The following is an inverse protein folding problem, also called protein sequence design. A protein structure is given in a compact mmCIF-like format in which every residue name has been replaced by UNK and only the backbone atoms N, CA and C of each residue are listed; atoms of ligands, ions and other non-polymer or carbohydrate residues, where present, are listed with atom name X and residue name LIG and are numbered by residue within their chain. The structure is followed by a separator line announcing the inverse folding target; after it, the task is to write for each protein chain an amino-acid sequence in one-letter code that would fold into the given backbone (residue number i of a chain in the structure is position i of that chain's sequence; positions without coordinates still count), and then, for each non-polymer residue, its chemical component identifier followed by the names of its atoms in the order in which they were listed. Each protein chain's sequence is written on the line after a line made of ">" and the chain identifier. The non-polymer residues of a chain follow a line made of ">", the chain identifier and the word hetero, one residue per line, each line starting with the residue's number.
data_IF_084889904547
#
_entry.id   IF_084889904547
#
_cell.length_a   1.000
_cell.length_b   1.000
_cell.length_c   1.000
_cell.angle_alpha   90.00
_cell.angle_beta   90.00
_cell.angle_gamma   90.00
#
_symmetry.space_group_name_H-M   'P 1'
#
loop_
_entity.id
_entity.type
_entity.pdbx_description
1 polymer ?
#
# COMPACT_ATOMS: atom_id res chain seq x y z
N UNK A 1 -16.79 27.49 -25.36
CA UNK A 1 -16.92 27.82 -24.62
C UNK A 1 -17.96 27.66 -24.41
N UNK A 2 -19.72 28.24 -24.83
CA UNK A 2 -20.42 28.26 -24.42
C UNK A 2 -21.30 26.43 -25.04
N UNK A 3 -20.88 26.23 -25.62
CA UNK A 3 -20.75 24.83 -25.91
C UNK A 3 -20.57 23.72 -24.86
N UNK A 4 -19.47 23.95 -23.95
CA UNK A 4 -19.19 23.43 -22.61
C UNK A 4 -19.78 23.18 -21.50
N UNK A 5 -20.54 24.92 -20.75
CA UNK A 5 -21.35 25.15 -20.42
C UNK A 5 -22.57 24.79 -20.42
N UNK A 6 -23.03 24.79 -21.89
CA UNK A 6 -24.26 23.80 -22.10
C UNK A 6 -24.34 22.66 -21.83
N UNK A 7 -23.28 21.88 -22.03
CA UNK A 7 -23.18 20.38 -21.86
C UNK A 7 -23.16 20.36 -20.35
N UNK A 8 -22.28 21.37 -19.24
CA UNK A 8 -22.12 20.85 -17.86
C UNK A 8 -23.69 21.01 -17.22
N UNK A 9 -24.37 22.45 -17.74
CA UNK A 9 -25.72 22.59 -16.90
C UNK A 9 -26.96 21.14 -17.00
N UNK A 10 -26.34 20.59 -18.11
CA UNK A 10 -27.43 19.52 -18.88
C UNK A 10 -26.99 18.32 -17.95
N UNK A 11 -25.74 17.93 -17.68
CA UNK A 11 -25.01 16.11 -17.22
C UNK A 11 -24.76 16.68 -15.80
N UNK A 12 -24.60 17.88 -15.18
CA UNK A 12 -23.93 17.94 -14.16
C UNK A 12 -22.49 17.39 -14.00
N UNK A 13 -21.52 17.80 -15.17
CA UNK A 13 -20.52 16.59 -15.48
C UNK A 13 -18.94 17.44 -14.05
N UNK A 14 -19.34 18.24 -13.85
CA UNK A 14 -18.23 19.32 -12.71
C UNK A 14 -18.88 19.33 -11.30
N UNK A 15 -19.27 18.33 -10.89
CA UNK A 15 -20.23 18.25 -9.43
C UNK A 15 -19.01 18.53 -8.55
N UNK A 16 -18.97 18.91 -7.51
CA UNK A 16 -17.93 18.08 -6.32
C UNK A 16 -17.50 16.45 -6.44
N UNK A 17 -18.87 16.18 -6.30
CA UNK A 17 -18.58 14.67 -5.93
C UNK A 17 -17.70 14.16 -7.05
N UNK A 18 -18.17 14.54 -8.06
CA UNK A 18 -17.39 14.03 -9.60
C UNK A 18 -15.15 14.47 -9.25
N UNK A 19 -15.44 15.80 -8.89
CA UNK A 19 -14.11 16.28 -8.61
C UNK A 19 -13.12 15.73 -7.78
N UNK A 20 -14.03 15.45 -6.48
CA UNK A 20 -13.48 14.51 -5.36
C UNK A 20 -13.28 12.72 -5.56
N UNK A 21 -13.88 12.12 -6.58
CA UNK A 21 -14.09 11.25 -6.82
C UNK A 21 -12.49 11.17 -7.98
N UNK A 22 -12.50 11.69 -8.85
CA UNK A 22 -11.39 11.48 -9.69
C UNK A 22 -10.02 12.02 -9.00
N UNK A 23 -10.26 13.09 -8.39
CA UNK A 23 -9.02 13.54 -7.14
C UNK A 23 -8.32 12.35 -6.27
N UNK A 24 -9.26 11.52 -5.67
CA UNK A 24 -9.20 10.54 -4.95
C UNK A 24 -8.69 9.55 -5.65
N UNK A 25 -9.25 9.17 -7.21
CA UNK A 25 -8.67 7.93 -7.82
C UNK A 25 -7.24 8.35 -8.65
N UNK A 26 -6.87 9.50 -8.38
CA UNK A 26 -5.12 9.99 -9.33
C UNK A 26 -4.53 9.72 -7.80
N UNK A 27 -5.01 10.36 -6.71
CA UNK A 27 -3.96 9.85 -5.43
C UNK A 27 -3.77 8.58 -5.45
N UNK A 28 -4.71 7.45 -5.52
CA UNK A 28 -4.59 6.41 -5.03
C UNK A 28 -3.66 5.55 -6.22
N UNK A 29 -3.58 5.97 -7.76
CA UNK A 29 -3.50 5.04 -8.79
C UNK A 29 -1.28 6.26 -8.80
N UNK A 30 -1.31 7.15 -8.53
CA UNK A 30 0.02 7.52 -7.68
C UNK A 30 0.50 6.85 -6.68
N UNK A 31 -0.36 6.70 -5.99
CA UNK A 31 0.53 5.69 -4.78
C UNK A 31 0.72 4.20 -4.85
N UNK A 32 -0.56 3.33 -6.07
CA UNK A 32 0.08 2.30 -6.89
C UNK A 32 1.46 2.10 -7.65
N UNK A 33 1.69 3.37 -8.25
CA UNK A 33 2.45 3.47 -9.07
C UNK A 33 4.25 3.66 -8.39
N UNK A 34 4.26 3.62 -7.26
CA UNK A 34 4.73 3.67 -6.26
C UNK A 34 4.74 2.67 -5.65
N UNK A 35 4.16 2.35 -5.25
CA UNK A 35 4.05 0.41 -4.79
C UNK A 35 4.73 -0.61 -5.87
N UNK A 36 4.29 -0.07 -7.24
CA UNK A 36 4.53 -0.81 -8.00
C UNK A 36 6.21 -1.04 -8.31
N UNK A 37 7.19 0.23 -8.50
CA UNK A 37 8.05 0.73 -8.87
C UNK A 37 8.81 0.17 -7.97
N UNK A 38 8.22 0.36 -6.42
CA UNK A 38 9.43 -0.11 -5.25
C UNK A 38 9.35 -2.31 -5.44
N UNK A 39 8.09 -2.41 -5.21
CA UNK A 39 8.10 -3.79 -5.47
C UNK A 39 8.93 -4.27 -6.65
N UNK A 40 9.09 -3.93 -7.85
CA UNK A 40 9.75 -4.49 -9.22
C UNK A 40 11.19 -4.27 -9.23
N UNK A 41 11.43 -3.24 -8.32
CA UNK A 41 13.36 -3.44 -7.71
C UNK A 41 13.76 -3.82 -6.84
N UNK A 42 12.75 -4.65 -6.03
CA UNK A 42 13.34 -5.10 -4.41
C UNK A 42 13.00 -6.62 -4.45
N UNK A 43 12.27 -6.86 -5.32
CA UNK A 43 11.22 -8.36 -5.09
C UNK A 43 11.82 -9.56 -6.00
N UNK A 44 12.03 -10.64 -6.53
CA UNK A 44 11.98 -11.68 -7.52
C UNK A 44 10.43 -11.54 -7.78
N UNK A 45 11.01 -11.86 -9.43
CA UNK A 45 9.55 -11.81 -10.27
C UNK A 45 8.11 -12.39 -9.57
N UNK A 46 8.46 -13.64 -9.67
CA UNK A 46 7.07 -14.49 -9.65
C UNK A 46 6.96 -13.56 -7.94
N UNK A 47 7.63 -13.24 -6.35
CA UNK A 47 7.30 -12.82 -5.70
C UNK A 47 6.47 -11.56 -5.89
N UNK A 48 7.15 -10.90 -6.68
CA UNK A 48 6.44 -9.54 -7.21
C UNK A 48 5.30 -9.78 -7.65
N UNK A 49 4.66 -10.63 -8.87
CA UNK A 49 3.49 -10.89 -9.41
C UNK A 49 2.32 -11.11 -8.57
N UNK A 50 2.69 -12.36 -7.94
CA UNK A 50 2.07 -12.82 -6.59
C UNK A 50 1.68 -11.83 -5.47
N UNK A 51 2.25 -11.71 -4.94
CA UNK A 51 2.23 -10.54 -3.40
C UNK A 51 1.84 -9.25 -3.77
N UNK A 52 1.79 -8.49 -5.04
CA UNK A 52 2.19 -7.12 -4.95
C UNK A 52 1.26 -6.75 -6.19
N UNK A 53 1.60 -7.41 -7.45
CA UNK A 53 1.23 -6.97 -8.72
C UNK A 53 -0.68 -7.41 -9.01
N UNK A 54 -0.64 -8.79 -8.72
CA UNK A 54 -1.81 -9.64 -8.61
C UNK A 54 -2.88 -8.52 -7.95
N UNK A 55 -2.54 -7.91 -6.43
CA UNK A 55 -3.70 -7.69 -5.57
C UNK A 55 -3.70 -5.95 -6.50
N UNK A 56 -2.77 -5.82 -6.80
CA UNK A 56 -3.11 -4.19 -7.13
C UNK A 56 -4.04 -4.07 -8.51
N UNK A 57 -4.05 -4.75 -9.01
CA UNK A 57 -4.97 -5.34 -10.22
C UNK A 57 -6.02 -5.25 -10.03
N UNK A 58 -6.61 -5.80 -8.79
CA UNK A 58 -7.84 -5.49 -8.32
C UNK A 58 -8.43 -4.22 -7.80
N UNK A 59 -7.35 -3.64 -7.45
CA UNK A 59 -7.62 -2.51 -6.72
C UNK A 59 -7.75 -1.20 -7.74
N UNK A 60 -7.05 -1.40 -8.69
CA UNK A 60 -7.25 -0.30 -10.25
C UNK A 60 -8.32 -0.83 -10.77
N UNK A 61 -8.84 -2.44 -10.99
CA UNK A 61 -10.22 -2.61 -11.76
C UNK A 61 -11.72 -2.22 -10.37
N UNK A 62 -11.70 -2.28 -9.19
CA UNK A 62 -12.49 -1.34 -9.16
C UNK A 62 -12.35 -0.11 -8.55
N UNK A 63 -11.38 0.75 -8.56
CA UNK A 63 -11.56 2.25 -9.04
C UNK A 63 -12.48 2.58 -9.94
N UNK A 64 -12.03 1.86 -11.03
CA UNK A 64 -12.43 1.77 -12.50
C UNK A 64 -14.19 0.90 -12.92
N UNK A 65 -14.55 0.53 -11.75
CA UNK A 65 -16.11 -0.15 -11.57
C UNK A 65 -17.05 0.61 -10.93
N UNK A 66 -16.44 2.02 -10.24
CA UNK A 66 -17.64 2.84 -9.88
C UNK A 66 -18.50 3.11 -10.67
N UNK A 67 -19.49 2.46 -11.47
CA UNK A 67 -20.48 3.45 -12.25
C UNK A 67 -20.95 3.94 -12.43
N UNK A 68 -21.36 4.83 -10.60
CA UNK A 68 -22.32 5.83 -10.34
C UNK A 68 -21.72 7.81 -10.18
N UNK A 69 -20.61 7.53 -10.76
CA UNK A 69 -19.36 9.06 -10.62
C UNK A 69 -20.00 9.91 -9.00
N UNK A 70 -20.15 8.66 -8.35
CA UNK A 70 -20.37 9.55 -6.39
C UNK A 70 -18.82 9.14 -6.15
N UNK A 71 -18.41 10.15 -4.95
CA UNK A 71 -17.43 10.26 -4.57
C UNK A 71 -17.85 8.63 -3.75
N UNK A 72 -16.36 7.95 -3.44
CA UNK A 72 -16.14 7.26 -2.54
C UNK A 72 -16.11 7.89 -1.08
N UNK A 73 -17.39 6.56 -0.47
CA UNK A 73 -17.88 6.34 0.96
C UNK A 73 -16.11 6.44 1.49
N UNK A 74 -16.62 6.94 2.63
CA UNK A 74 -15.79 6.80 4.04
C UNK A 74 -15.15 5.59 3.95
N UNK A 75 -15.44 4.56 4.59
CA UNK A 75 -15.17 3.01 4.28
C UNK A 75 -14.44 2.73 3.30
N UNK A 76 -14.79 2.93 1.99
CA UNK A 76 -14.38 2.67 0.76
C UNK A 76 -12.91 2.87 0.76
N UNK A 77 -12.81 4.56 1.63
CA UNK A 77 -11.18 5.27 1.04
C UNK A 77 -10.62 4.33 1.88
N UNK A 78 -10.97 4.03 3.53
CA UNK A 78 -10.62 3.47 4.10
C UNK A 78 -9.82 1.86 4.25
N UNK A 79 -10.56 0.88 3.28
CA UNK A 79 -10.28 0.06 2.61
C UNK A 79 -9.09 -0.04 1.79
N UNK A 80 -9.76 0.95 0.60
CA UNK A 80 -8.24 1.03 -0.10
C UNK A 80 -6.95 1.52 0.49
N UNK A 81 -6.95 2.32 0.86
CA UNK A 81 -5.80 2.80 1.98
C UNK A 81 -5.36 1.46 2.74
N UNK A 82 -5.88 1.04 3.66
CA UNK A 82 -5.80 -0.16 4.32
C UNK A 82 -5.19 -1.31 3.44
N UNK A 83 -5.23 -1.98 2.13
CA UNK A 83 -5.08 -2.62 1.40
C UNK A 83 -3.67 -1.96 0.43
N UNK A 84 -3.66 -0.88 0.46
CA UNK A 84 -2.11 -0.38 0.16
C UNK A 84 -0.78 -0.56 0.78
N UNK A 85 -1.31 -0.45 2.12
CA UNK A 85 -0.88 -0.48 3.63
C UNK A 85 -0.13 -1.63 3.68
N UNK A 86 -1.39 -2.66 3.61
CA UNK A 86 -0.83 -3.75 3.67
C UNK A 86 -0.05 -4.66 2.22
N UNK A 87 0.11 -4.08 1.35
CA UNK A 87 0.72 -4.48 0.09
C UNK A 87 2.26 -3.97 0.24
N UNK A 88 2.36 -2.53 1.10
CA UNK A 88 3.57 -1.99 1.60
C UNK A 88 4.58 -2.71 2.49
N UNK A 89 3.77 -3.63 3.45
CA UNK A 89 4.23 -4.35 4.81
C UNK A 89 4.55 -5.17 3.76
N UNK A 90 4.39 -6.09 2.84
CA UNK A 90 4.57 -7.42 2.10
C UNK A 90 5.86 -7.13 1.63
N UNK A 91 6.07 -5.51 0.69
CA UNK A 91 7.28 -5.57 0.06
C UNK A 91 8.38 -5.83 0.94
N UNK A 92 8.02 -5.14 2.12
CA UNK A 92 9.03 -4.25 3.49
C UNK A 92 9.74 -6.02 3.76
N UNK A 93 8.59 -6.98 4.20
CA UNK A 93 8.83 -8.55 4.31
C UNK A 93 10.10 -8.92 3.86
N UNK A 94 9.53 -8.87 2.52
CA UNK A 94 10.04 -9.79 1.84
C UNK A 94 11.29 -9.38 1.27
N UNK A 95 11.49 -8.08 0.79
CA UNK A 95 12.82 -7.31 0.94
C UNK A 95 13.86 -7.91 1.96
N UNK A 96 13.32 -7.91 3.28
CA UNK A 96 14.16 -8.45 4.99
C UNK A 96 14.58 -9.34 4.91
N UNK A 97 13.57 -10.76 3.95
CA UNK A 97 13.86 -11.71 4.02
C UNK A 97 15.19 -12.35 3.13
N UNK A 98 14.50 -11.63 1.98
CA UNK A 98 15.95 -11.78 0.93
C UNK A 98 17.10 -11.30 0.74
N UNK A 99 17.39 -10.52 1.86
CA UNK A 99 18.30 -9.57 2.55
C UNK A 99 19.25 -10.38 3.39
N UNK A 100 18.10 -11.13 4.17
CA UNK A 100 18.76 -11.82 5.45
C UNK A 100 19.54 -13.06 4.77
N UNK A 101 20.11 -13.12 3.92
CA UNK A 101 20.64 -14.28 3.48
C UNK A 101 22.15 -14.98 4.44
N UNK A 102 21.36 -15.06 5.89
CA UNK A 102 22.01 -15.60 6.53
C UNK A 102 21.18 -16.69 7.40
N UNK A 103 21.49 -17.75 8.61
CA UNK A 103 20.77 -18.17 8.97
C UNK A 103 20.46 -17.51 10.31
N UNK A 104 19.09 -17.16 10.51
CA UNK A 104 18.22 -16.08 11.31
C UNK A 104 18.22 -16.88 12.57
N UNK A 105 18.18 -16.60 13.83
CA UNK A 105 17.54 -16.80 14.66
C UNK A 105 16.19 -16.96 15.21
N UNK A 106 15.65 -18.64 16.17
CA UNK A 106 14.60 -18.90 15.86
C UNK A 106 13.58 -18.11 16.39
N UNK A 107 13.96 -17.25 17.36
CA UNK A 107 13.17 -15.91 17.50
C UNK A 107 13.21 -14.88 16.67
N UNK A 108 14.09 -14.17 15.57
CA UNK A 108 13.93 -13.52 14.83
C UNK A 108 13.21 -14.21 13.13
N UNK A 109 13.45 -15.80 13.11
CA UNK A 109 12.71 -16.72 12.18
C UNK A 109 11.13 -16.56 12.44
N UNK A 110 10.90 -16.80 14.10
CA UNK A 110 9.43 -16.80 14.72
C UNK A 110 8.71 -15.33 14.38
N UNK A 111 9.55 -13.80 14.41
CA UNK A 111 9.03 -12.54 14.03
C UNK A 111 9.04 -11.92 12.52
N UNK A 112 9.50 -12.74 12.02
CA UNK A 112 9.27 -12.98 10.24
C UNK A 112 7.48 -13.54 10.02
N UNK A 113 7.68 -14.65 10.59
CA UNK A 113 6.61 -15.45 10.19
C UNK A 113 5.75 -15.12 10.52
N UNK A 114 5.65 -14.24 12.06
CA UNK A 114 4.29 -13.38 12.60
C UNK A 114 4.18 -12.15 11.72
N UNK A 115 5.02 -11.41 11.18
CA UNK A 115 4.74 -10.73 10.12
C UNK A 115 4.16 -11.18 8.72
N UNK A 116 4.57 -12.12 8.69
CA UNK A 116 3.85 -12.68 6.95
C UNK A 116 2.43 -12.70 7.25
N UNK A 117 1.97 -13.98 8.46
CA UNK A 117 0.91 -13.89 9.08
C UNK A 117 -0.13 -13.35 8.64
N UNK A 118 0.36 -11.85 9.81
CA UNK A 118 -0.39 -10.58 9.79
C UNK A 118 -0.70 -10.00 8.21
N UNK A 119 0.22 -10.10 7.21
CA UNK A 119 -0.35 -9.38 6.04
C UNK A 119 -0.71 -10.72 5.06
N UNK A 120 -1.03 -11.73 5.41
CA UNK A 120 -1.35 -12.70 4.55
C UNK A 120 -2.90 -12.26 4.00
N UNK A 121 -3.70 -12.19 4.23
CA UNK A 121 -5.12 -11.48 4.14
C UNK A 121 -5.66 -10.55 3.67
N UNK A 122 -6.09 -10.40 2.49
CA UNK A 122 -6.24 -9.18 2.04
C UNK A 122 -7.78 -8.38 2.58
N UNK A 123 -7.50 -6.95 2.97
CA UNK A 123 -8.90 -6.52 3.81
C UNK A 123 -8.77 -6.69 4.71
N UNK A 124 -8.33 -6.88 5.62
CA UNK A 124 -8.37 -7.77 7.14
C UNK A 124 -7.04 -6.94 8.23
N UNK A 125 -6.90 -5.79 7.66
CA UNK A 125 -5.48 -5.63 8.29
C UNK A 125 -5.58 -4.62 9.04
N UNK A 126 -6.20 -4.85 10.68
CA UNK A 126 -6.61 -3.87 11.37
C UNK A 126 -5.51 -3.05 12.26
N UNK A 127 -6.08 -1.96 12.96
CA UNK A 127 -5.23 -0.96 13.69
C UNK A 127 -4.78 -2.16 14.75
N UNK A 128 -5.08 -3.55 15.27
CA UNK A 128 -4.54 -3.79 16.43
C UNK A 128 -3.27 -4.74 15.34
N UNK A 129 -3.98 -5.13 14.41
CA UNK A 129 -2.39 -5.92 13.60
C UNK A 129 -1.56 -5.13 13.30
N UNK A 130 -1.76 -3.60 12.72
CA UNK A 130 -0.93 -2.78 12.58
C UNK A 130 0.02 -2.54 13.96
N UNK A 131 -0.39 -2.31 14.65
CA UNK A 131 0.18 -2.26 16.65
C UNK A 131 1.44 -3.17 16.76
N UNK A 132 0.62 -4.82 16.49
CA UNK A 132 1.37 -6.13 16.41
C UNK A 132 2.79 -5.95 15.06
N UNK A 133 2.06 -5.77 14.54
CA UNK A 133 3.37 -5.63 13.07
C UNK A 133 3.96 -4.19 13.43
N UNK A 134 3.76 -3.15 13.74
CA UNK A 134 5.00 -2.32 14.19
C UNK A 134 5.91 -2.45 15.39
N UNK A 135 5.39 -3.16 16.48
CA UNK A 135 6.28 -3.62 17.44
C UNK A 135 7.30 -4.79 16.98
N UNK A 136 6.90 -5.47 16.07
CA UNK A 136 7.46 -6.59 15.27
C UNK A 136 9.13 -5.61 14.94
N UNK A 137 8.37 -4.99 13.98
CA UNK A 137 9.67 -4.11 13.19
C UNK A 137 10.64 -3.39 13.99
N UNK A 138 9.70 -2.62 15.20
CA UNK A 138 11.31 -1.91 15.92
C UNK A 138 12.04 -3.38 16.83
N UNK A 139 11.55 -4.23 17.14
CA UNK A 139 12.19 -5.23 17.87
C UNK A 139 13.14 -5.73 16.74
N UNK A 140 13.33 -5.59 16.04
CA UNK A 140 13.90 -6.42 14.83
C UNK A 140 14.73 -5.09 13.88
N UNK A 141 14.53 -4.05 14.68
CA UNK A 141 15.01 -2.77 13.68
C UNK A 141 16.43 -2.57 13.07
N UNK A 142 17.06 -3.61 14.16
CA UNK A 142 18.77 -3.95 13.76
C UNK A 142 18.55 -4.94 12.40
N UNK A 143 18.29 -5.85 12.49
CA UNK A 143 17.91 -6.41 11.20
C UNK A 143 17.66 -5.54 9.59
N UNK A 144 17.29 -4.32 9.70
CA UNK A 144 17.32 -3.76 8.82
C UNK A 144 18.48 -2.69 8.40
N UNK A 145 19.81 -3.07 9.76
CA UNK A 145 20.99 -2.13 9.30
C UNK A 145 22.10 -3.62 9.64
N UNK A 146 22.29 -4.47 8.89
CA UNK A 146 23.39 -5.16 8.59
C UNK A 146 23.82 -4.84 6.78
N UNK A 147 24.74 -4.52 6.82
CA UNK A 147 25.52 -4.24 5.16
C UNK A 147 24.87 -4.84 4.72
N UNK A 148 24.99 -4.55 3.21
CA UNK A 148 24.27 -5.28 1.88
C UNK A 148 22.73 -5.30 1.89
N UNK A 149 22.24 -4.75 2.69
CA UNK A 149 20.13 -4.99 2.53
C UNK A 149 19.78 -3.90 1.50
N UNK A 150 20.59 -3.12 0.88
CA UNK A 150 20.02 -2.33 -0.28
C UNK A 150 18.77 -1.24 0.07
N UNK A 151 18.65 -1.24 1.54
CA UNK A 151 17.27 -0.16 2.26
C UNK A 151 18.46 0.88 2.66
N UNK A 152 18.03 2.07 1.92
CA UNK A 152 18.64 3.62 2.55
C UNK A 152 17.72 3.86 3.49
N UNK A 153 18.50 4.83 4.49
CA UNK A 153 18.03 5.62 5.34
C UNK A 153 16.48 6.38 4.69
N UNK A 154 16.46 6.97 3.91
CA UNK A 154 15.33 7.61 3.25
C UNK A 154 14.30 6.32 2.69
N UNK A 155 14.58 5.90 2.18
CA UNK A 155 13.38 4.41 1.67
C UNK A 155 13.20 3.87 3.06
N UNK A 156 13.93 3.75 4.30
CA UNK A 156 13.43 3.37 5.37
C UNK A 156 12.80 4.14 6.03
N UNK A 157 12.49 5.68 6.01
CA UNK A 157 12.12 6.95 6.31
C UNK A 157 10.89 6.82 5.27
N UNK A 158 10.36 6.46 4.43
CA UNK A 158 9.63 6.85 3.27
C UNK A 158 8.52 5.44 3.78
N UNK A 159 9.14 3.80 3.96
CA UNK A 159 8.34 3.12 4.70
C UNK A 159 7.74 3.21 5.86
N UNK A 160 8.37 4.13 7.15
CA UNK A 160 7.63 4.34 8.31
C UNK A 160 7.20 5.55 8.16
N UNK A 161 6.68 6.32 7.28
CA UNK A 161 5.89 7.08 6.63
C UNK A 161 4.84 6.53 6.39
N UNK A 162 5.00 5.71 5.01
CA UNK A 162 3.79 4.87 4.14
C UNK A 162 3.16 4.27 5.58
N UNK A 163 4.01 3.40 6.75
CA UNK A 163 2.92 2.61 7.62
C UNK A 163 2.32 3.94 8.55
N UNK A 164 3.08 5.02 8.73
CA UNK A 164 2.17 5.99 9.94
C UNK A 164 1.16 6.92 8.79
N UNK A 165 1.08 6.66 7.52
CA UNK A 165 -0.41 7.49 6.74
C UNK A 165 -1.61 7.23 7.52
N UNK A 166 -1.94 7.69 8.59
CA UNK A 166 -3.01 8.67 8.62
C UNK A 166 -2.69 9.41 9.90
N UNK A 167 -2.63 10.74 10.41
CA UNK A 167 -3.36 11.65 11.02
C UNK A 167 -3.70 12.69 9.76
N UNK A 168 -4.64 12.54 8.75
CA UNK A 168 -5.74 13.08 8.20
C UNK A 168 -6.51 13.89 8.95
N UNK A 169 -6.74 14.97 9.05
CA UNK A 169 -7.92 15.91 9.61
C UNK A 169 -8.98 15.77 8.29
#
# INVERSE_FOLDING_TARGET
>A
MQDFIVLDKKNNFFTDDILNLITNIIQFLNEIDKILNDGRKKLQRDIFEDLVNFPLRYIVKYLFTQRHYRNFAEQQLKDIQSELKRIRRVIYIQTLVFSLKQTLKADEQEGIDSMQYLTKKPGSFTDQDQQKFDDLVQKFKYLNNLPGLGITESERIAIARALNMSKGH
#
